data_IF_392545961280
#
_entry.id   IF_392545961280
#
_cell.length_a   1.000
_cell.length_b   1.000
_cell.length_c   1.000
_cell.angle_alpha   90.00
_cell.angle_beta   90.00
_cell.angle_gamma   90.00
#
_symmetry.space_group_name_H-M   'P 1'
#
loop_
_entity.id
_entity.type
_entity.pdbx_description
1 polymer ?
#
# COMPACT_ATOMS: atom_id res chain seq x y z
N UNK A 1 -2.70 13.89 -9.21
CA UNK A 1 -1.56 13.90 -10.51
C UNK A 1 -1.68 12.61 -10.77
N UNK A 2 -1.26 12.21 -12.15
CA UNK A 2 -0.90 11.26 -12.87
C UNK A 2 0.33 10.87 -13.01
N UNK A 3 0.99 9.59 -12.99
CA UNK A 3 2.69 9.59 -13.66
C UNK A 3 2.53 8.42 -14.39
N UNK A 4 3.46 8.30 -15.94
CA UNK A 4 3.69 7.12 -16.08
C UNK A 4 4.98 7.19 -15.78
N UNK A 5 5.74 6.00 -15.29
CA UNK A 5 7.10 5.95 -15.20
C UNK A 5 7.15 4.75 -16.44
N UNK A 6 8.90 5.13 -16.68
CA UNK A 6 9.44 4.84 -17.74
C UNK A 6 9.33 2.73 -17.98
N UNK A 7 8.57 2.43 -17.15
CA UNK A 7 8.28 1.06 -17.15
C UNK A 7 6.95 0.85 -17.44
N UNK A 8 5.73 1.70 -17.93
CA UNK A 8 4.55 1.84 -18.30
C UNK A 8 3.52 1.54 -17.49
N UNK A 9 3.87 1.69 -16.50
CA UNK A 9 3.02 1.77 -15.24
C UNK A 9 2.02 3.13 -14.95
N UNK A 10 1.12 3.32 -14.55
CA UNK A 10 0.10 4.37 -14.30
C UNK A 10 0.10 4.58 -12.69
N UNK A 11 0.46 5.58 -12.35
CA UNK A 11 0.40 6.05 -11.52
C UNK A 11 -0.85 7.39 -10.92
N UNK A 12 -2.20 7.14 -9.91
CA UNK A 12 -3.06 8.17 -9.83
C UNK A 12 -2.36 8.66 -8.06
N UNK A 13 -2.69 9.87 -7.58
CA UNK A 13 -2.33 10.67 -6.97
C UNK A 13 -3.64 11.21 -6.46
N UNK A 14 -3.80 12.07 -5.52
CA UNK A 14 -4.87 13.05 -4.81
C UNK A 14 -4.04 13.25 -3.43
N UNK A 15 -3.87 14.60 -3.39
CA UNK A 15 -3.11 15.21 -2.42
C UNK A 15 -1.95 14.88 -2.01
N UNK A 16 -1.13 14.48 -2.97
CA UNK A 16 0.44 13.73 -3.01
C UNK A 16 0.20 12.39 -2.13
N UNK A 17 -1.11 11.78 -2.58
CA UNK A 17 -0.92 10.44 -1.50
C UNK A 17 -1.37 9.55 -2.44
N UNK A 18 -0.43 8.49 -3.26
CA UNK A 18 -1.00 7.40 -4.07
C UNK A 18 -1.70 6.49 -3.57
N UNK A 19 -2.82 6.72 -4.51
CA UNK A 19 -4.21 5.99 -4.40
C UNK A 19 -4.14 4.74 -5.36
N UNK A 20 -3.38 4.56 -6.10
CA UNK A 20 -3.75 3.59 -7.58
C UNK A 20 -2.73 3.42 -8.09
N UNK A 21 -1.83 2.09 -8.49
CA UNK A 21 -1.22 2.01 -9.03
C UNK A 21 -1.49 1.02 -10.55
N UNK A 22 -0.84 1.09 -11.71
CA UNK A 22 -1.17 -0.39 -12.48
C UNK A 22 0.71 -0.89 -12.70
N UNK A 23 0.86 -2.22 -12.53
CA UNK A 23 1.78 -2.44 -13.23
C UNK A 23 2.23 -2.47 -14.36
N UNK A 24 2.76 -3.09 -15.60
CA UNK A 24 2.93 -3.06 -16.93
C UNK A 24 1.27 -3.45 -16.94
N UNK A 25 0.79 -2.92 -17.63
CA UNK A 25 -0.35 -2.91 -18.51
C UNK A 25 -0.08 -2.84 -20.52
N UNK A 26 -1.49 -3.37 -20.48
CA UNK A 26 -0.91 -3.64 -22.39
C UNK A 26 -3.08 -3.20 -21.71
N UNK A 27 -2.93 -2.26 -23.04
CA UNK A 27 -4.60 -1.05 -22.89
C UNK A 27 -5.11 -1.58 -24.09
N UNK A 28 -4.61 -2.37 -25.15
CA UNK A 28 -5.10 -2.83 -26.18
C UNK A 28 -5.06 -4.26 -26.80
N UNK A 29 -5.75 -4.75 -27.70
CA UNK A 29 -5.24 -6.44 -28.83
C UNK A 29 -4.98 -5.52 -29.81
N UNK A 30 -3.93 -5.51 -30.64
CA UNK A 30 -3.60 -5.40 -31.97
C UNK A 30 -5.07 -5.87 -32.84
N UNK A 31 -4.79 -5.59 -33.77
CA UNK A 31 -6.04 -6.13 -35.22
C UNK A 31 -5.71 -7.71 -34.98
N UNK A 32 -4.26 -8.25 -34.95
CA UNK A 32 -4.19 -10.27 -34.71
C UNK A 32 -4.19 -10.37 -33.35
N UNK A 33 -4.75 -9.81 -32.43
CA UNK A 33 -5.54 -9.79 -31.05
C UNK A 33 -3.70 -10.02 -29.93
N UNK A 34 -2.64 -9.89 -30.64
CA UNK A 34 -1.56 -9.07 -29.72
C UNK A 34 -1.67 -8.22 -28.87
N UNK A 35 -1.32 -8.14 -27.34
CA UNK A 35 -1.22 -7.32 -26.57
C UNK A 35 -0.36 -6.17 -27.00
N UNK A 36 -0.72 -4.82 -27.23
CA UNK A 36 0.41 -3.21 -27.32
C UNK A 36 0.33 -2.47 -26.09
N UNK A 37 1.16 -2.22 -26.15
CA UNK A 37 1.22 -1.44 -24.65
C UNK A 37 1.41 0.45 -25.56
N UNK A 38 0.57 1.56 -24.97
CA UNK A 38 0.71 2.45 -25.17
C UNK A 38 1.72 2.79 -25.45
N UNK A 39 2.72 3.50 -26.43
CA UNK A 39 3.91 4.34 -26.34
C UNK A 39 3.75 5.74 -26.81
N UNK A 40 2.39 6.14 -26.78
CA UNK A 40 1.92 7.37 -27.16
C UNK A 40 0.76 7.60 -27.19
N UNK A 41 0.02 9.01 -26.51
CA UNK A 41 -1.29 9.08 -26.92
C UNK A 41 -1.89 10.74 -26.01
N UNK A 42 -3.04 10.74 -26.01
CA UNK A 42 -3.55 12.32 -25.23
C UNK A 42 -4.00 11.86 -23.99
N UNK A 43 -3.44 12.85 -23.06
CA UNK A 43 -4.18 12.69 -21.93
C UNK A 43 -5.43 13.19 -21.88
N UNK A 44 -6.66 12.84 -21.15
CA UNK A 44 -8.05 13.72 -20.88
C UNK A 44 -8.22 13.64 -19.46
N UNK A 45 -8.85 14.75 -19.25
CA UNK A 45 -9.43 14.89 -17.79
C UNK A 45 -10.68 14.77 -18.46
N UNK A 46 -11.25 13.68 -17.00
CA UNK A 46 -13.19 13.16 -17.21
C UNK A 46 -13.45 13.57 -15.90
N UNK A 47 -14.50 13.91 -16.28
CA UNK A 47 -15.71 13.93 -14.83
C UNK A 47 -16.75 13.17 -14.85
N UNK A 48 -17.10 12.30 -14.46
CA UNK A 48 -18.70 11.42 -14.52
C UNK A 48 -19.48 11.78 -13.81
N UNK A 49 -19.39 13.01 -12.92
CA UNK A 49 -20.61 13.35 -12.39
C UNK A 49 -20.18 14.40 -11.09
N UNK A 50 -21.14 15.30 -11.21
CA UNK A 50 -20.82 16.48 -10.35
C UNK A 50 -20.28 17.69 -11.08
N UNK A 51 -20.13 18.50 -10.64
CA UNK A 51 -19.16 19.74 -10.99
C UNK A 51 -17.69 20.01 -10.82
N UNK A 52 -16.48 19.62 -11.63
CA UNK A 52 -14.94 19.50 -10.79
C UNK A 52 -14.30 20.41 -11.93
N UNK A 53 -13.69 21.75 -11.46
CA UNK A 53 -12.73 22.36 -11.84
C UNK A 53 -11.20 22.17 -11.73
N UNK A 54 -10.80 21.85 -13.32
CA UNK A 54 -9.16 21.72 -13.33
C UNK A 54 -8.58 22.92 -13.48
N UNK A 55 -7.20 22.94 -12.64
CA UNK A 55 -6.70 24.20 -12.07
C UNK A 55 -5.28 23.35 -12.31
N UNK A 56 -4.46 24.59 -12.97
CA UNK A 56 -2.91 24.71 -12.74
C UNK A 56 -2.27 23.00 -13.56
N UNK A 57 -3.02 22.66 -14.32
CA UNK A 57 -2.48 21.63 -15.13
C UNK A 57 -1.10 21.59 -15.44
N UNK A 58 -0.58 20.84 -15.42
CA UNK A 58 1.08 20.61 -16.20
C UNK A 58 1.29 19.41 -16.49
N UNK A 59 2.66 19.27 -17.11
CA UNK A 59 3.28 17.96 -17.28
C UNK A 59 4.66 18.19 -17.47
N UNK A 60 5.40 17.12 -16.71
CA UNK A 60 6.60 17.01 -16.20
C UNK A 60 7.30 15.76 -16.68
N UNK A 61 8.40 15.73 -17.43
CA UNK A 61 8.81 14.50 -17.99
C UNK A 61 9.71 14.10 -16.68
N UNK A 62 9.46 12.93 -16.14
CA UNK A 62 10.52 12.22 -15.59
C UNK A 62 11.35 10.99 -16.36
N UNK A 63 12.62 10.91 -15.60
CA UNK A 63 13.56 9.65 -16.05
C UNK A 63 14.12 9.64 -14.86
N UNK A 64 15.29 8.50 -14.85
CA UNK A 64 15.91 7.90 -13.74
C UNK A 64 16.67 9.01 -12.71
N UNK A 65 16.91 10.23 -12.97
CA UNK A 65 17.56 10.90 -12.49
C UNK A 65 16.63 11.55 -11.60
N UNK A 66 15.59 12.29 -12.46
CA UNK A 66 14.78 13.09 -11.68
C UNK A 66 13.47 12.01 -10.99
N UNK A 67 13.45 10.94 -10.46
CA UNK A 67 12.01 10.57 -10.19
C UNK A 67 12.12 10.68 -8.72
N UNK A 68 10.92 10.80 -8.37
CA UNK A 68 10.94 10.74 -6.89
C UNK A 68 10.27 9.39 -6.17
N UNK A 69 10.05 8.26 -7.33
CA UNK A 69 10.25 6.93 -7.09
C UNK A 69 11.54 6.09 -5.69
N UNK A 70 11.08 5.64 -4.37
CA UNK A 70 12.21 5.39 -3.76
C UNK A 70 12.27 3.95 -4.61
N UNK A 71 13.65 3.36 -4.18
CA UNK A 71 14.23 2.20 -4.42
C UNK A 71 13.74 0.94 -3.43
N UNK A 72 13.86 1.18 -1.95
CA UNK A 72 13.20 0.38 -0.97
C UNK A 72 12.85 1.38 0.02
N UNK A 73 11.82 0.41 1.06
CA UNK A 73 11.63 1.25 2.56
C UNK A 73 11.39 -0.06 2.94
N UNK A 74 12.11 -0.35 4.27
CA UNK A 74 12.01 -0.90 5.10
C UNK A 74 12.11 -0.93 6.41
N UNK A 75 11.63 -1.74 7.31
CA UNK A 75 11.29 -1.74 8.60
C UNK A 75 11.97 -2.26 9.42
N UNK A 76 12.44 -1.76 10.59
CA UNK A 76 13.52 -2.30 11.62
C UNK A 76 13.13 -2.03 13.11
N UNK A 77 13.44 -2.64 13.82
CA UNK A 77 13.25 -2.43 15.32
C UNK A 77 14.00 -2.33 16.43
N UNK A 78 14.24 -1.31 17.15
CA UNK A 78 15.70 -1.44 18.37
C UNK A 78 15.06 -1.45 19.42
N UNK A 79 13.90 -1.81 19.71
CA UNK A 79 13.00 -1.87 20.90
C UNK A 79 12.51 -3.41 20.93
N UNK A 80 11.96 -4.21 19.75
CA UNK A 80 11.86 -5.43 19.67
C UNK A 80 11.90 -5.66 18.58
N UNK A 81 11.04 -6.49 18.06
CA UNK A 81 10.57 -7.64 17.24
C UNK A 81 10.23 -7.40 16.25
N UNK A 82 10.72 -7.31 14.83
CA UNK A 82 9.27 -6.88 13.75
C UNK A 82 9.48 -8.45 13.63
N UNK A 83 8.23 -8.61 12.97
CA UNK A 83 7.69 -9.69 12.36
C UNK A 83 8.25 -9.89 10.69
N UNK A 84 7.96 -11.02 10.27
CA UNK A 84 8.14 -11.33 8.60
C UNK A 84 8.63 -10.01 8.08
N UNK A 85 9.30 -9.48 7.40
CA UNK A 85 9.52 -8.38 6.70
C UNK A 85 8.71 -8.06 5.74
N UNK A 86 7.77 -6.95 5.18
CA UNK A 86 7.22 -6.57 4.16
C UNK A 86 7.90 -6.48 3.00
N UNK A 87 7.57 -6.70 2.20
CA UNK A 87 8.00 -6.30 0.58
C UNK A 87 7.75 -4.77 0.09
N UNK A 88 8.68 -4.38 -0.15
CA UNK A 88 8.18 -2.75 -0.90
C UNK A 88 8.43 -3.12 -1.97
N UNK A 89 7.12 -2.14 -2.88
CA UNK A 89 7.15 -2.25 -4.00
C UNK A 89 7.03 -0.93 -4.31
N UNK A 90 7.70 0.14 -5.07
CA UNK A 90 7.73 1.11 -5.47
C UNK A 90 6.47 2.08 -6.60
N UNK A 91 5.65 1.13 -6.80
CA UNK A 91 4.60 1.37 -7.24
C UNK A 91 2.99 1.00 -6.72
N UNK A 92 3.22 0.46 -5.50
CA UNK A 92 2.33 -0.01 -4.58
C UNK A 92 2.37 1.47 -3.03
N UNK A 93 0.82 1.73 -2.93
CA UNK A 93 0.66 2.92 -2.49
C UNK A 93 0.90 2.92 -0.68
N UNK A 94 1.05 1.45 -0.20
CA UNK A 94 0.54 1.34 1.09
C UNK A 94 1.74 0.16 1.18
N UNK A 95 2.61 0.13 2.20
CA UNK A 95 3.12 -0.88 2.87
C UNK A 95 2.41 -2.00 3.91
N UNK A 96 2.36 -2.68 4.55
CA UNK A 96 2.29 -2.73 6.04
C UNK A 96 2.81 -3.92 6.37
N UNK A 97 3.46 -3.53 7.32
CA UNK A 97 4.75 -4.19 8.76
C UNK A 97 3.92 -4.20 10.05
N UNK A 98 4.13 -5.68 10.17
CA UNK A 98 4.04 -6.44 11.65
C UNK A 98 4.79 -6.37 12.27
N UNK A 99 4.43 -5.89 13.74
CA UNK A 99 5.44 -5.41 14.70
C UNK A 99 4.83 -6.06 15.95
N UNK A 100 5.85 -7.23 16.77
CA UNK A 100 5.60 -7.66 18.20
C UNK A 100 5.22 -6.41 19.00
N UNK A 101 4.97 -7.18 19.89
CA UNK A 101 4.09 -6.09 21.33
C UNK A 101 5.51 -5.29 22.10
N UNK A 102 6.61 -6.12 22.02
CA UNK A 102 8.05 -5.55 22.38
C UNK A 102 8.02 -4.37 21.74
N UNK A 103 7.88 -4.34 20.41
CA UNK A 103 8.59 -3.23 19.24
C UNK A 103 8.03 -1.69 20.07
N UNK A 104 8.40 -1.11 20.54
CA UNK A 104 7.88 0.40 21.07
C UNK A 104 8.52 1.41 20.02
N UNK A 105 9.29 1.23 19.56
CA UNK A 105 10.00 2.10 18.17
C UNK A 105 10.22 0.93 16.63
N UNK A 106 9.76 1.67 16.01
CA UNK A 106 10.33 1.33 14.88
C UNK A 106 11.12 2.23 13.78
N UNK A 107 12.04 1.83 13.27
CA UNK A 107 12.95 2.61 12.65
C UNK A 107 12.90 2.23 10.67
N UNK A 108 12.49 3.19 9.87
CA UNK A 108 12.38 3.34 8.72
C UNK A 108 13.46 3.30 7.90
N UNK A 109 14.17 2.63 7.16
CA UNK A 109 15.16 2.22 6.32
C UNK A 109 14.83 2.53 4.90
N UNK A 110 15.29 3.45 4.40
CA UNK A 110 14.61 4.55 3.00
C UNK A 110 15.92 4.50 1.69
N UNK A 111 15.66 3.62 0.49
CA UNK A 111 16.64 3.59 -0.54
C UNK A 111 16.23 4.66 -1.00
N UNK A 112 16.81 5.39 -1.68
CA UNK A 112 16.26 6.93 -2.63
C UNK A 112 16.99 5.69 -3.84
N UNK A 113 15.93 6.38 -4.94
CA UNK A 113 16.21 6.09 -6.50
C UNK A 113 16.77 6.92 -6.86
N UNK A 114 16.82 7.86 -6.79
CA UNK A 114 17.26 9.48 -6.84
C UNK A 114 18.06 10.26 -5.92
N UNK A 115 19.12 10.14 -5.69
CA UNK A 115 20.34 10.56 -4.34
C UNK A 115 19.55 12.36 -3.99
N UNK A 116 18.90 13.13 -5.08
CA UNK A 116 18.45 14.47 -5.13
C UNK A 116 17.24 14.83 -4.50
N UNK A 117 16.66 13.14 -4.61
CA UNK A 117 15.38 13.63 -3.91
C UNK A 117 15.31 13.89 -2.42
N UNK A 118 14.79 14.59 -2.30
CA UNK A 118 14.20 15.35 -0.74
C UNK A 118 12.95 13.67 0.05
N UNK A 119 13.57 13.50 1.18
CA UNK A 119 12.77 12.14 1.97
C UNK A 119 11.98 12.50 3.04
N UNK A 120 10.88 13.09 3.35
CA UNK A 120 10.41 13.17 4.77
C UNK A 120 9.71 12.52 5.36
N UNK A 121 9.33 12.02 6.54
CA UNK A 121 8.55 11.04 6.87
C UNK A 121 8.23 11.50 8.30
N UNK A 122 6.63 11.12 8.36
CA UNK A 122 5.90 11.94 8.91
C UNK A 122 4.85 11.20 9.81
N UNK A 123 4.69 11.14 11.09
CA UNK A 123 4.19 10.46 11.81
C UNK A 123 3.76 11.30 13.12
N UNK A 124 2.39 11.40 13.24
CA UNK A 124 1.26 11.69 14.76
C UNK A 124 1.48 13.10 14.70
N UNK A 125 2.16 13.72 13.32
CA UNK A 125 2.44 15.77 13.27
C UNK A 125 3.54 15.45 13.51
N UNK A 126 4.17 14.47 13.76
CA UNK A 126 5.63 15.18 14.03
C UNK A 126 6.63 14.29 12.53
N UNK A 127 7.95 15.20 12.20
CA UNK A 127 8.96 15.13 11.48
C UNK A 127 9.71 14.10 11.95
N UNK A 128 10.26 13.28 11.21
CA UNK A 128 11.56 12.00 11.52
C UNK A 128 12.10 11.54 10.72
N UNK A 129 13.22 13.17 9.86
CA UNK A 129 13.76 13.15 8.93
C UNK A 129 14.86 12.13 8.47
N UNK A 130 15.56 11.24 9.48
CA UNK A 130 16.24 10.37 9.39
C UNK A 130 15.62 8.43 9.79
N UNK A 131 14.61 8.94 9.68
CA UNK A 131 13.26 7.62 9.59
C UNK A 131 13.77 6.83 11.04
N UNK A 132 14.37 7.43 12.15
CA UNK A 132 14.72 6.67 12.98
C UNK A 132 13.49 6.96 14.36
N UNK A 133 13.42 5.62 15.28
CA UNK A 133 13.10 5.79 16.66
C UNK A 133 11.38 5.92 16.88
N UNK A 134 10.94 5.96 15.70
CA UNK A 134 9.55 6.16 15.42
C UNK A 134 8.52 5.53 16.32
N UNK A 135 8.04 6.45 17.44
CA UNK A 135 7.31 5.26 18.68
C UNK A 135 6.15 5.15 17.77
N UNK A 136 5.48 4.00 18.27
CA UNK A 136 4.51 2.78 17.38
C UNK A 136 3.54 2.91 18.68
N UNK A 137 2.37 3.23 18.79
CA UNK A 137 1.48 2.89 19.95
C UNK A 137 0.49 0.89 19.52
N UNK A 138 -0.26 0.48 20.48
CA UNK A 138 -0.21 -0.82 20.50
C UNK A 138 -1.27 -0.41 19.39
N UNK A 139 -1.60 -1.27 17.97
CA UNK A 139 -2.33 -1.66 16.82
C UNK A 139 -2.18 -0.61 16.04
N UNK A 140 -3.07 -0.10 15.30
CA UNK A 140 -2.21 0.63 13.40
C UNK A 140 -2.03 1.69 13.97
N UNK A 141 -0.79 1.93 12.63
CA UNK A 141 0.22 3.38 13.06
C UNK A 141 0.49 3.40 11.61
N UNK A 142 0.10 4.29 11.06
CA UNK A 142 0.09 5.22 9.72
C UNK A 142 1.23 5.95 9.65
N UNK A 143 2.44 5.76 9.21
CA UNK A 143 3.66 6.14 9.14
C UNK A 143 3.41 7.03 7.11
N UNK A 144 3.81 8.43 7.26
CA UNK A 144 3.79 8.84 5.68
C UNK A 144 5.16 9.05 5.64
N UNK A 145 5.39 8.45 4.34
CA UNK A 145 6.95 8.68 3.62
C UNK A 145 6.18 9.69 2.11
N UNK A 146 7.22 10.94 2.07
CA UNK A 146 6.86 11.55 1.00
C UNK A 146 8.47 11.72 0.80
N UNK A 147 8.48 11.60 -0.81
CA UNK A 147 9.69 11.63 -1.58
C UNK A 147 9.70 12.61 -2.62
N UNK A 148 10.31 14.09 -2.80
CA UNK A 148 9.90 15.03 -3.46
C UNK A 148 11.07 15.26 -4.33
N UNK A 149 10.74 15.64 -6.05
CA UNK A 149 12.32 15.99 -6.55
C UNK A 149 11.52 17.10 -7.62
N UNK A 150 12.95 18.14 -7.86
CA UNK A 150 12.84 19.28 -8.04
C UNK A 150 13.10 18.61 -10.09
N UNK A 151 12.05 18.85 -11.04
CA UNK A 151 11.90 18.61 -12.57
C UNK A 151 12.47 20.19 -13.14
N UNK A 152 13.29 19.35 -14.29
CA UNK A 152 14.04 20.00 -15.43
C UNK A 152 13.33 21.77 -15.53
N UNK A 153 11.61 21.70 -15.13
CA UNK A 153 11.08 22.88 -15.66
C UNK A 153 10.76 23.73 -14.59
N UNK A 154 11.38 23.29 -13.67
CA UNK A 154 11.34 24.38 -11.81
C UNK A 154 9.57 23.54 -11.38
N UNK A 155 9.04 22.69 -11.43
CA UNK A 155 7.98 22.41 -11.33
C UNK A 155 8.63 20.97 -10.16
N UNK A 156 8.02 20.83 -9.24
CA UNK A 156 8.12 19.61 -8.12
C UNK A 156 7.29 18.29 -8.52
N UNK A 157 7.72 17.24 -8.26
CA UNK A 157 7.06 15.69 -8.57
C UNK A 157 7.23 15.12 -7.02
N UNK A 158 6.19 14.96 -6.32
CA UNK A 158 6.10 14.58 -5.39
C UNK A 158 5.29 13.29 -5.12
N UNK A 159 5.86 11.95 -4.37
CA UNK A 159 5.08 10.77 -4.09
C UNK A 159 5.17 10.30 -2.35
N UNK A 160 3.73 10.18 -2.48
CA UNK A 160 3.12 9.78 -0.85
C UNK A 160 3.74 8.47 -0.95
N UNK A 161 4.03 7.78 -0.50
CA UNK A 161 3.82 6.41 0.50
C UNK A 161 3.31 6.38 1.76
N UNK A 162 2.87 5.11 2.21
CA UNK A 162 1.76 4.52 3.20
C UNK A 162 3.02 4.00 4.28
N UNK A 163 3.43 3.85 5.15
CA UNK A 163 3.64 2.40 6.00
C UNK A 163 2.89 2.17 7.07
N UNK A 164 2.27 1.14 7.28
CA UNK A 164 0.78 0.66 7.98
C UNK A 164 1.90 -0.21 8.80
N UNK A 165 2.02 0.39 10.05
CA UNK A 165 2.78 -0.48 11.20
C UNK A 165 1.69 -0.86 12.19
N UNK A 166 1.95 -2.01 12.36
CA UNK A 166 1.03 -3.11 13.47
C UNK A 166 1.80 -3.36 14.12
N UNK A 167 1.18 -2.67 15.50
CA UNK A 167 1.99 -3.56 16.67
C UNK A 167 1.08 -4.00 17.32
N UNK A 168 1.72 -5.67 17.39
CA UNK A 168 0.88 -6.37 18.05
C UNK A 168 0.09 -6.29 19.65
N UNK A 169 -1.12 -6.48 20.12
CA UNK A 169 -1.24 -6.32 21.55
C UNK A 169 -0.85 -7.60 22.28
N UNK A 170 -0.94 -7.59 23.39
CA UNK A 170 -0.78 -8.90 24.51
C UNK A 170 -2.00 -9.39 24.91
N UNK A 171 -2.78 -8.06 24.35
CA UNK A 171 -4.36 -8.71 24.73
C UNK A 171 -5.00 -9.76 23.63
N UNK A 172 -4.98 -10.79 23.74
CA UNK A 172 -5.84 -12.13 22.70
C UNK A 172 -7.65 -11.76 22.28
N UNK A 173 -7.49 -10.22 22.11
CA UNK A 173 -9.08 -9.87 22.57
C UNK A 173 -9.67 -10.73 20.99
N UNK A 174 -9.38 -10.90 19.92
CA UNK A 174 -9.39 -11.39 18.47
C UNK A 174 -10.44 -12.28 19.00
N UNK A 175 -11.87 -11.78 18.02
CA UNK A 175 -12.77 -13.38 18.30
C UNK A 175 -13.19 -12.99 19.64
N UNK A 176 -13.44 -12.38 20.67
CA UNK A 176 -13.90 -12.32 21.43
C UNK A 176 -14.16 -10.85 21.93
N UNK A 177 -14.33 -9.61 21.04
CA UNK A 177 -15.04 -8.63 20.82
C UNK A 177 -16.18 -8.30 21.28
N UNK A 178 -16.83 -7.81 21.61
CA UNK A 178 -18.26 -7.46 22.54
C UNK A 178 -19.55 -7.30 21.15
N UNK A 179 -19.07 -7.29 20.02
CA UNK A 179 -19.90 -7.19 19.26
C UNK A 179 -19.23 -7.94 18.06
N UNK A 180 -18.63 -9.41 18.10
CA UNK A 180 -18.11 -9.84 17.13
C UNK A 180 -19.21 -10.97 16.93
N UNK A 181 -19.03 -11.67 15.54
CA UNK A 181 -20.20 -12.46 15.19
C UNK A 181 -19.64 -13.80 15.93
N UNK A 182 -20.64 -14.20 16.59
CA UNK A 182 -20.83 -16.05 17.15
C UNK A 182 -20.79 -16.85 16.28
N UNK A 183 -21.60 -16.53 14.86
CA UNK A 183 -22.28 -17.42 13.99
C UNK A 183 -21.28 -16.87 12.67
N UNK A 184 -20.96 -17.77 11.56
CA UNK A 184 -20.07 -17.35 10.38
C UNK A 184 -19.08 -17.14 10.62
N UNK A 185 -18.35 -16.42 9.63
CA UNK A 185 -16.94 -16.13 9.50
C UNK A 185 -16.83 -15.08 9.18
N UNK A 186 -15.62 -14.16 10.31
CA UNK A 186 -15.59 -12.81 10.31
C UNK A 186 -14.24 -12.55 10.01
N UNK A 187 -13.86 -11.72 9.54
CA UNK A 187 -12.26 -11.38 9.44
C UNK A 187 -11.91 -10.78 11.01
N UNK A 188 -10.96 -11.22 11.43
CA UNK A 188 -9.56 -11.30 11.91
C UNK A 188 -9.49 -9.66 12.62
N UNK A 189 -9.86 -9.03 12.06
CA UNK A 189 -9.62 -7.44 11.79
C UNK A 189 -9.27 -7.04 10.50
N UNK A 190 -9.61 -5.14 10.21
CA UNK A 190 -10.41 -4.79 8.83
C UNK A 190 -11.20 -5.07 8.25
N UNK A 191 -10.95 -5.29 7.01
CA UNK A 191 -12.45 -4.96 6.00
C UNK A 191 -12.31 -6.60 5.03
N UNK A 192 -13.37 -6.97 5.38
CA UNK A 192 -13.80 -8.43 4.21
C UNK A 192 -14.55 -7.90 3.42
N UNK A 193 -14.12 -8.06 2.07
CA UNK A 193 -15.14 -8.02 0.93
C UNK A 193 -15.03 -9.62 0.50
N UNK A 194 -15.44 -9.19 -1.15
CA UNK A 194 -15.66 -10.27 -1.61
C UNK A 194 -15.01 -11.85 -1.27
N UNK A 195 -16.15 -12.46 -1.64
CA UNK A 195 -15.66 -13.90 -1.80
C UNK A 195 -15.15 -14.30 -2.80
N UNK A 196 -13.52 -14.58 -3.70
CA UNK A 196 -13.58 -14.79 -4.63
C UNK A 196 -13.48 -16.05 -5.32
N UNK A 197 -13.20 -16.89 -4.42
CA UNK A 197 -13.03 -18.66 -4.38
C UNK A 197 -13.16 -19.19 -3.09
N UNK A 198 -14.13 -20.60 -3.51
CA UNK A 198 -13.76 -21.68 -2.38
C UNK A 198 -13.79 -22.96 -2.95
N UNK A 199 -12.64 -23.61 -2.49
CA UNK A 199 -12.13 -24.65 -2.79
C UNK A 199 -11.54 -25.97 -1.85
N UNK A 200 -12.10 -27.12 -1.99
CA UNK A 200 -11.63 -28.11 -1.04
C UNK A 200 -10.64 -28.71 -1.72
N UNK A 201 -9.14 -28.64 -1.21
CA UNK A 201 -8.12 -29.43 -1.41
C UNK A 201 -7.20 -30.44 -0.27
N UNK A 202 -6.79 -31.44 -0.86
CA UNK A 202 -6.51 -32.47 0.47
C UNK A 202 -7.16 -32.05 1.64
N UNK A 203 -8.08 -32.32 1.51
CA UNK A 203 -9.16 -32.41 3.14
C UNK A 203 -9.53 -30.61 3.80
N UNK A 204 -8.95 -29.71 3.20
CA UNK A 204 -8.82 -28.33 3.77
C UNK A 204 -9.82 -27.37 2.98
N UNK A 205 -10.62 -27.04 3.48
CA UNK A 205 -11.57 -25.59 3.03
C UNK A 205 -10.46 -24.64 2.44
N UNK A 206 -10.06 -23.91 1.37
CA UNK A 206 -9.53 -22.63 1.33
C UNK A 206 -10.34 -21.92 0.96
N UNK A 207 -11.07 -20.88 1.64
CA UNK A 207 -11.91 -19.99 1.50
C UNK A 207 -11.27 -18.23 0.98
N UNK A 208 -10.84 -17.77 -0.47
CA UNK A 208 -10.17 -16.42 -1.13
C UNK A 208 -11.35 -15.18 -0.56
N UNK A 209 -10.75 -14.51 -0.34
CA UNK A 209 -11.52 -13.07 -0.21
C UNK A 209 -11.15 -11.74 -0.64
N UNK A 210 -11.14 -10.82 -0.62
CA UNK A 210 -10.73 -9.73 -0.99
C UNK A 210 -10.60 -8.81 0.80
N UNK A 211 -9.38 -8.80 1.07
CA UNK A 211 -8.94 -7.54 2.78
C UNK A 211 -8.33 -6.60 2.28
N UNK A 212 -8.75 -6.04 2.97
CA UNK A 212 -7.91 -4.84 3.68
C UNK A 212 -7.52 -4.26 5.00
N UNK A 213 -6.61 -4.33 5.31
CA UNK A 213 -6.07 -4.13 6.60
C UNK A 213 -6.74 -2.90 7.50
N UNK A 214 -7.13 -2.11 7.07
CA UNK A 214 -7.92 -0.80 7.43
C UNK A 214 -9.71 -0.66 7.42
N UNK A 215 -9.93 -0.45 8.67
CA UNK A 215 -11.75 0.05 8.61
C UNK A 215 -12.46 0.39 8.03
N UNK A 216 -11.71 1.29 6.77
CA UNK A 216 -12.32 1.96 5.36
C UNK A 216 -12.47 0.87 4.82
N UNK A 217 -12.40 1.04 3.38
CA UNK A 217 -12.71 0.78 1.80
C UNK A 217 -11.36 1.23 1.14
N UNK A 218 -9.98 0.36 0.64
CA UNK A 218 -9.01 0.89 0.07
C UNK A 218 -8.66 -0.47 -0.79
N UNK A 219 -7.56 0.25 -1.22
CA UNK A 219 -6.54 -1.00 -2.09
C UNK A 219 -7.56 -2.44 -1.43
N UNK A 220 -7.68 -3.43 -2.57
CA UNK A 220 -7.79 -4.73 -1.68
C UNK A 220 -6.32 -5.68 -2.36
N UNK A 221 -6.23 -6.36 -0.86
CA UNK A 221 -5.12 -7.53 -0.95
C UNK A 221 -6.31 -8.80 -0.94
N UNK A 222 -5.41 -10.23 -1.64
CA UNK A 222 -6.29 -11.38 -1.40
C UNK A 222 -5.67 -11.81 0.23
N UNK A 223 -7.11 -12.23 0.57
CA UNK A 223 -6.24 -13.17 1.95
C UNK A 223 -6.92 -14.42 1.61
N UNK A 224 -6.53 -15.74 2.41
CA UNK A 224 -7.05 -17.09 2.30
C UNK A 224 -7.15 -17.24 3.76
N UNK A 225 -8.87 -17.86 3.78
CA UNK A 225 -8.82 -18.88 4.80
C UNK A 225 -9.01 -20.42 4.93
N UNK A 226 -8.02 -21.15 5.66
CA UNK A 226 -7.95 -22.56 5.56
C UNK A 226 -8.84 -23.06 6.69
N UNK A 227 -9.75 -23.41 6.24
CA UNK A 227 -10.78 -24.43 6.95
C UNK A 227 -10.74 -25.93 7.18
N UNK A 228 -10.51 -26.55 8.40
CA UNK A 228 -10.69 -27.57 9.12
C UNK A 228 -11.86 -28.18 9.85
N UNK A 229 -12.14 -29.20 9.40
CA UNK A 229 -13.59 -29.81 10.47
C UNK A 229 -13.48 -28.89 11.58
N UNK A 230 -12.28 -28.85 12.52
CA UNK A 230 -12.30 -28.72 13.96
C UNK A 230 -12.21 -27.35 13.95
N UNK A 231 -11.75 -26.21 13.30
CA UNK A 231 -11.15 -25.22 14.06
C UNK A 231 -11.70 -24.15 12.87
N UNK A 232 -12.47 -22.81 13.93
CA UNK A 232 -12.16 -21.49 13.58
C UNK A 232 -10.76 -20.74 13.83
N UNK A 233 -9.51 -21.48 13.24
CA UNK A 233 -8.50 -20.86 13.98
C UNK A 233 -7.81 -20.66 12.75
N UNK A 234 -7.49 -19.09 12.51
CA UNK A 234 -6.21 -18.57 11.63
C UNK A 234 -6.56 -18.33 10.08
N UNK A 235 -6.81 -16.92 9.97
CA UNK A 235 -6.83 -16.47 8.38
C UNK A 235 -5.03 -15.96 8.41
N UNK A 236 -4.49 -16.95 7.54
CA UNK A 236 -3.49 -16.86 7.59
C UNK A 236 -3.33 -15.92 5.90
N UNK A 237 -2.61 -14.71 6.16
CA UNK A 237 -2.61 -13.82 4.71
C UNK A 237 -1.20 -14.17 4.05
N UNK A 238 -1.48 -14.74 2.79
CA UNK A 238 -0.42 -15.38 1.85
C UNK A 238 0.98 -14.03 1.04
#
# INVERSE_FOLDING_TARGET
MFTQNLKQSLSYYVNDVLIASTGDYTLQKDDKGQSTVLTEGSLGLLNWNGEVTFQNTYYTELNDQNTPELKNISVSSSTGDVEKAAQFTSTEPIMIQYVKNNAETVDLNIEKKNENADVQVEYDGKTYNDGKNIPVKVGKNYITVKSTVQGDNGQTATLTYRVNVHRRSTDKTYYNEAYRNQYHYSVKDGWGNDLNGLVKYKGTYHMFYQFYDDTQWGPMHWACLLYTSDAADEARSV
#
